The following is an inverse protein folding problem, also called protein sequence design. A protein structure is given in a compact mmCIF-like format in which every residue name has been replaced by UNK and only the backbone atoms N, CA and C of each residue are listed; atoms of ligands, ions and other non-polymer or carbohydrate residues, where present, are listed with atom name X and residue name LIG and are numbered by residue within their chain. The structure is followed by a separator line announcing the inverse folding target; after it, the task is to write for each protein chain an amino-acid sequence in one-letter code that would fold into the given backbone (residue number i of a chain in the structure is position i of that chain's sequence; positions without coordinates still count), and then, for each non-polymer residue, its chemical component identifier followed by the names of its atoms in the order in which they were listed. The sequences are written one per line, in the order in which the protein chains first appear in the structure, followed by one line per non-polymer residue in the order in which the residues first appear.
data_IF_266844754549
#
_entry.id   IF_266844754549
#
_cell.length_a   1.000
_cell.length_b   1.000
_cell.length_c   1.000
_cell.angle_alpha   90.00
_cell.angle_beta   90.00
_cell.angle_gamma   90.00
#
_symmetry.space_group_name_H-M   'P 1'
#
loop_
_entity.id
_entity.type
_entity.pdbx_description
1 polymer ?
#
# COMPACT_ATOMS: atom_id res chain seq x y z
N UNK A 1 -10.07 -9.98 -6.54
CA UNK A 1 -9.09 -9.21 -7.69
C UNK A 1 -7.62 -10.32 -8.23
N UNK A 2 -7.49 -10.98 -9.21
CA UNK A 2 -6.49 -11.31 -9.23
C UNK A 2 -5.19 -10.81 -9.54
N UNK A 3 -4.14 -11.84 -9.13
CA UNK A 3 -2.78 -11.34 -8.65
C UNK A 3 -2.47 -10.76 -9.38
N UNK A 4 -2.45 -10.84 -11.05
CA UNK A 4 -1.79 -10.10 -12.20
C UNK A 4 -2.39 -9.15 -12.63
N UNK A 5 -3.42 -9.19 -12.64
CA UNK A 5 -4.26 -8.02 -12.35
C UNK A 5 -4.28 -6.34 -11.97
N UNK A 6 -3.58 -7.18 -10.05
CA UNK A 6 -3.42 -6.18 -8.92
C UNK A 6 -2.08 -6.21 -9.29
N UNK A 7 -1.02 -6.66 -10.22
CA UNK A 7 0.43 -6.49 -10.09
C UNK A 7 0.26 -5.71 -10.87
N UNK A 8 -0.31 -5.88 -12.44
CA UNK A 8 -0.16 -5.13 -13.51
C UNK A 8 -0.56 -3.10 -12.63
N UNK A 9 -1.53 -3.33 -12.15
CA UNK A 9 -1.92 -1.77 -11.71
C UNK A 9 -0.89 -1.58 -10.51
N UNK A 10 -0.35 -1.53 -9.74
CA UNK A 10 0.20 -1.40 -9.02
C UNK A 10 1.68 -0.96 -10.09
N UNK A 11 2.62 -1.65 -10.93
CA UNK A 11 3.29 -1.39 -11.57
C UNK A 11 2.82 -0.33 -13.27
N UNK A 12 1.65 -0.26 -13.17
CA UNK A 12 1.59 0.78 -13.39
C UNK A 12 1.00 2.55 -13.34
N UNK A 13 0.87 3.46 -14.16
CA UNK A 13 0.58 4.52 -13.35
C UNK A 13 -0.67 5.12 -14.38
N UNK A 14 -2.17 4.67 -13.97
CA UNK A 14 -3.19 5.28 -14.64
C UNK A 14 -3.39 6.33 -13.93
N UNK A 15 -4.26 6.96 -15.18
CA UNK A 15 -5.05 8.54 -14.67
C UNK A 15 -6.08 8.24 -13.71
N UNK A 16 -6.04 9.24 -12.65
CA UNK A 16 -6.53 8.94 -11.66
C UNK A 16 -6.80 10.44 -10.64
N UNK A 17 -7.80 11.06 -10.37
CA UNK A 17 -7.44 12.07 -9.49
C UNK A 17 -6.44 11.93 -8.51
N UNK A 18 -6.33 11.06 -7.51
CA UNK A 18 -5.29 10.76 -6.39
C UNK A 18 -3.69 10.94 -7.07
N UNK A 19 -3.40 10.68 -8.82
CA UNK A 19 -2.06 10.66 -9.31
C UNK A 19 -1.84 12.08 -9.49
N UNK A 20 -1.77 12.71 -8.32
CA UNK A 20 -1.17 14.56 -8.40
C UNK A 20 -0.05 14.73 -7.83
N UNK A 21 0.81 15.89 -7.77
CA UNK A 21 1.98 16.19 -7.25
C UNK A 21 1.92 17.17 -6.39
N UNK A 22 0.79 18.16 -6.74
CA UNK A 22 0.23 19.27 -7.08
C UNK A 22 0.35 19.47 -5.03
N UNK A 23 1.50 20.64 -4.48
CA UNK A 23 1.88 20.32 -3.07
C UNK A 23 0.65 21.14 -2.66
N UNK A 24 -0.05 21.95 -3.41
CA UNK A 24 -1.30 23.25 -2.38
C UNK A 24 -2.05 22.03 -2.18
N UNK A 25 -2.71 21.41 -2.93
CA UNK A 25 -3.61 20.34 -3.27
C UNK A 25 -3.05 19.65 -1.46
N UNK A 26 -2.39 18.64 -1.76
CA UNK A 26 -1.78 17.38 -1.02
C UNK A 26 -1.37 18.26 0.13
N UNK A 27 -1.49 19.88 0.83
CA UNK A 27 -0.74 19.97 1.99
C UNK A 27 -2.34 20.56 2.30
N UNK A 28 -3.78 20.88 2.03
CA UNK A 28 -4.85 20.68 2.27
C UNK A 28 -5.09 19.83 2.92
N UNK A 29 -4.56 18.24 2.50
CA UNK A 29 -5.28 16.98 3.01
C UNK A 29 -4.70 16.36 3.94
N UNK A 30 -3.36 16.88 3.53
CA UNK A 30 -2.09 15.66 4.07
C UNK A 30 -1.43 16.44 5.53
N UNK A 31 -1.49 15.58 6.58
CA UNK A 31 -1.10 16.26 7.75
C UNK A 31 0.42 16.67 8.07
N UNK A 32 0.87 17.18 8.23
CA UNK A 32 2.43 17.75 8.64
C UNK A 32 3.52 16.81 8.59
N UNK A 33 3.20 15.72 9.06
CA UNK A 33 4.12 14.29 8.91
C UNK A 33 3.56 13.37 7.57
N UNK A 34 3.03 13.69 6.69
CA UNK A 34 2.82 13.31 5.60
C UNK A 34 3.34 13.74 4.35
N UNK A 35 3.88 15.15 4.65
CA UNK A 35 4.15 16.54 3.55
C UNK A 35 5.43 16.02 3.18
N UNK A 36 6.58 15.21 3.87
CA UNK A 36 7.91 15.08 3.33
C UNK A 36 7.88 14.65 2.48
N UNK A 37 6.75 13.63 1.45
CA UNK A 37 6.82 12.87 0.23
C UNK A 37 5.77 13.42 -0.72
N UNK A 38 5.70 13.42 -1.72
CA UNK A 38 4.67 13.43 -2.68
C UNK A 38 4.44 12.12 -3.57
N UNK A 39 4.84 11.33 -3.24
CA UNK A 39 4.90 9.69 -3.51
C UNK A 39 3.71 8.80 -2.99
N UNK A 40 2.91 9.34 -3.20
CA UNK A 40 1.68 8.52 -2.52
C UNK A 40 0.67 8.05 -3.58
N UNK A 41 1.18 8.34 -4.80
CA UNK A 41 0.02 7.40 -5.99
C UNK A 41 0.99 5.84 -6.21
N UNK A 42 2.49 6.10 -5.97
CA UNK A 42 3.45 5.30 -6.23
C UNK A 42 4.27 5.12 -5.52
N UNK A 43 5.16 4.36 -4.79
CA UNK A 43 5.67 4.20 -3.78
C UNK A 43 6.36 2.83 -3.94
N UNK A 44 8.01 3.01 -3.39
CA UNK A 44 9.24 2.11 -3.35
C UNK A 44 9.82 2.21 -2.51
N UNK A 45 10.01 1.00 -1.59
CA UNK A 45 10.50 0.70 -0.54
C UNK A 45 11.62 -0.58 -0.87
N UNK A 46 12.64 -0.34 -0.50
CA UNK A 46 13.71 -1.27 -0.68
C UNK A 46 13.94 -1.85 1.04
N UNK A 47 14.70 -2.98 1.38
CA UNK A 47 15.10 -3.79 2.56
C UNK A 47 16.23 -4.76 1.57
N UNK A 48 17.73 -4.79 2.65
CA UNK A 48 18.73 -5.59 2.92
C UNK A 48 17.67 -6.47 3.41
N UNK A 49 19.23 -7.67 2.88
CA UNK A 49 18.32 -8.72 3.73
C UNK A 49 18.13 -9.15 5.50
N UNK A 50 19.50 -9.04 5.58
CA UNK A 50 19.82 -8.35 7.40
C UNK A 50 18.17 -7.34 8.04
N UNK A 51 18.18 -6.50 7.45
CA UNK A 51 17.48 -5.10 7.88
C UNK A 51 16.16 -5.87 7.74
N UNK A 52 15.62 -6.17 6.81
CA UNK A 52 13.97 -6.94 6.65
C UNK A 52 13.99 -7.99 7.85
N UNK A 53 14.83 -8.67 8.20
CA UNK A 53 15.10 -10.21 8.74
C UNK A 53 14.79 -9.68 10.36
N UNK A 54 15.58 -8.19 10.84
CA UNK A 54 15.47 -7.68 11.88
C UNK A 54 14.21 -7.09 12.40
N UNK A 55 13.84 -6.52 11.23
CA UNK A 55 12.70 -5.54 11.38
C UNK A 55 11.04 -6.48 11.53
N UNK A 56 11.35 -7.64 11.16
CA UNK A 56 10.48 -8.68 10.93
C UNK A 56 9.89 -8.52 12.34
N UNK A 57 11.23 -9.26 12.67
CA UNK A 57 11.13 -10.03 14.20
C UNK A 57 10.86 -9.00 15.34
N UNK A 58 11.24 -7.48 15.07
CA UNK A 58 11.28 -6.95 15.94
C UNK A 58 9.71 -5.91 15.56
N UNK A 59 9.04 -6.11 14.62
CA UNK A 59 7.17 -5.93 14.58
C UNK A 59 6.80 -6.78 14.66
N UNK A 60 6.69 -8.37 14.56
CA UNK A 60 5.59 -9.40 14.59
C UNK A 60 5.97 -10.13 16.07
N UNK A 61 7.90 -9.93 16.76
CA UNK A 61 7.98 -10.65 17.90
C UNK A 61 8.21 -12.17 17.24
N UNK A 62 8.47 -12.74 15.81
CA UNK A 62 8.60 -13.96 15.61
C UNK A 62 9.46 -14.19 14.46
N UNK A 63 10.72 -15.11 14.88
CA UNK A 63 11.82 -15.29 14.40
C UNK A 63 11.56 -16.04 13.01
N UNK A 64 11.65 -15.19 12.12
CA UNK A 64 11.79 -16.49 10.88
C UNK A 64 12.95 -16.61 10.23
N UNK A 65 14.00 -16.35 11.20
CA UNK A 65 15.53 -16.34 10.33
C UNK A 65 15.78 -15.49 9.12
N UNK A 66 16.59 -16.11 8.17
CA UNK A 66 16.66 -15.26 6.97
C UNK A 66 15.02 -15.30 6.66
N UNK A 67 15.22 -14.21 5.68
CA UNK A 67 13.63 -14.17 4.92
C UNK A 67 13.81 -14.96 3.34
N UNK A 68 13.36 -15.75 2.70
CA UNK A 68 13.65 -16.51 1.72
C UNK A 68 12.20 -15.98 0.52
N UNK A 69 10.95 -15.70 0.87
CA UNK A 69 9.90 -15.13 0.19
C UNK A 69 8.80 -14.78 0.99
N UNK A 70 8.45 -13.65 0.27
CA UNK A 70 7.15 -12.45 0.60
C UNK A 70 5.98 -12.81 -0.25
N UNK A 71 5.52 -14.50 -0.04
CA UNK A 71 4.25 -14.34 -1.18
C UNK A 71 2.94 -14.16 -1.12
N UNK A 72 2.48 -13.25 -1.57
CA UNK A 72 0.89 -12.49 -1.72
C UNK A 72 0.23 -13.66 -1.68
N UNK A 73 -0.78 -14.17 -1.00
CA UNK A 73 -2.04 -15.30 -0.49
C UNK A 73 -3.45 -14.82 -0.92
N UNK A 74 -3.77 -13.49 -0.65
CA UNK A 74 -4.86 -13.25 -0.74
C UNK A 74 -5.16 -11.69 -0.84
N UNK A 75 -5.68 -10.99 -2.19
CA UNK A 75 -5.98 -9.70 -2.25
C UNK A 75 -7.51 -9.16 -2.35
N UNK A 76 -7.68 -8.13 -1.22
CA UNK A 76 -9.35 -7.55 -1.61
C UNK A 76 -9.40 -6.99 -3.38
N UNK A 77 -10.78 -6.44 -2.97
CA UNK A 77 -11.30 -5.90 -4.28
C UNK A 77 -10.41 -4.61 -4.95
N UNK A 78 -9.46 -4.04 -3.94
CA UNK A 78 -8.39 -2.72 -4.36
C UNK A 78 -7.38 -2.93 -4.58
N UNK A 79 -6.87 -4.55 -4.64
CA UNK A 79 -5.73 -4.84 -4.93
C UNK A 79 -4.82 -4.80 -3.38
N UNK A 80 -5.42 -4.36 -2.25
CA UNK A 80 -4.81 -4.76 -1.17
C UNK A 80 -4.29 -6.17 -0.66
N UNK A 81 -3.23 -6.50 -0.60
CA UNK A 81 -3.18 -7.97 0.52
C UNK A 81 -3.81 -7.84 1.93
N UNK A 82 -4.87 -8.81 2.30
CA UNK A 82 -5.30 -8.81 3.15
C UNK A 82 -4.80 -10.77 3.93
N UNK A 83 -3.60 -11.15 3.08
CA UNK A 83 -2.98 -12.43 3.49
C UNK A 83 -1.64 -12.12 2.69
N UNK A 84 -0.33 -12.63 4.04
CA UNK A 84 0.89 -12.37 3.15
C UNK A 84 1.70 -13.52 3.71
N UNK A 85 2.47 -14.43 2.68
CA UNK A 85 2.42 -15.67 3.45
C UNK A 85 4.59 -14.57 3.46
N UNK A 86 4.59 -15.30 4.78
CA UNK A 86 6.29 -15.31 5.28
C UNK A 86 7.25 -16.62 4.85
N UNK A 87 7.96 -16.61 4.13
CA UNK A 87 8.39 -17.66 4.51
C UNK A 87 10.32 -17.25 4.91
N UNK A 88 10.50 -17.97 5.60
CA UNK A 88 12.11 -18.12 6.83
C UNK A 88 13.10 -19.54 6.50
N UNK A 89 13.87 -19.26 7.07
CA UNK A 89 15.32 -20.19 6.86
C UNK A 89 14.50 -21.22 8.41
N UNK A 90 13.90 -20.46 9.19
CA UNK A 90 13.09 -20.97 10.60
C UNK A 90 11.75 -21.20 10.46
N UNK A 91 11.36 -20.01 10.01
CA UNK A 91 9.38 -20.81 10.07
C UNK A 91 8.92 -20.41 8.86
N UNK A 92 7.82 -20.60 8.12
CA UNK A 92 6.77 -19.81 7.27
C UNK A 92 5.75 -19.88 8.13
N UNK A 93 5.33 -18.81 7.91
CA UNK A 93 3.78 -18.65 8.44
C UNK A 93 2.95 -17.59 7.44
N UNK A 94 1.90 -17.22 7.46
CA UNK A 94 1.09 -16.62 6.85
C UNK A 94 0.33 -15.38 7.80
N UNK A 95 0.84 -14.52 7.82
CA UNK A 95 0.13 -13.31 8.53
C UNK A 95 -1.54 -12.65 7.52
N UNK A 96 -2.36 -11.91 8.15
CA UNK A 96 -3.60 -11.55 7.61
C UNK A 96 -3.54 -9.90 8.25
N UNK A 97 -4.76 -9.44 7.59
CA UNK A 97 -5.33 -8.31 7.88
C UNK A 97 -4.37 -7.77 7.42
N UNK A 98 -5.10 -5.80 6.29
CA UNK A 98 -3.98 -5.22 5.50
C UNK A 98 -3.34 -4.29 6.42
N UNK A 99 -3.75 -3.83 7.76
CA UNK A 99 -2.71 -2.72 8.61
C UNK A 99 -2.00 -3.83 9.49
N UNK A 100 -1.58 -5.18 9.54
CA UNK A 100 -0.71 -6.10 10.34
C UNK A 100 0.40 -6.66 9.44
N UNK A 101 0.09 -6.44 8.12
CA UNK A 101 1.01 -6.41 7.03
C UNK A 101 1.65 -5.33 7.04
N UNK A 102 1.26 -4.22 6.84
CA UNK A 102 2.06 -2.83 6.82
C UNK A 102 2.58 -2.58 7.84
N UNK A 103 2.14 -2.53 9.20
CA UNK A 103 2.91 -2.64 10.48
C UNK A 103 4.52 -3.60 10.72
N UNK A 104 4.51 -4.54 9.77
CA UNK A 104 5.27 -6.16 10.10
C UNK A 104 6.55 -5.87 9.13
N UNK A 105 6.19 -5.19 8.03
CA UNK A 105 6.88 -4.53 6.99
C UNK A 105 7.57 -3.20 7.20
N UNK A 106 7.47 -2.68 8.21
CA UNK A 106 7.78 -1.04 8.33
C UNK A 106 8.25 -0.74 9.61
N UNK A 107 9.12 0.14 9.70
CA UNK A 107 8.93 0.55 11.88
C UNK A 107 8.03 1.04 11.70
N UNK A 108 7.30 2.28 11.14
CA UNK A 108 5.85 2.97 11.08
C UNK A 108 4.65 2.07 11.13
N UNK A 109 4.63 2.27 9.62
CA UNK A 109 3.52 1.34 8.70
C UNK A 109 4.11 1.66 7.39
N UNK A 110 4.00 1.04 6.06
CA UNK A 110 4.21 1.25 4.87
C UNK A 110 2.54 2.47 4.35
N UNK A 111 2.69 2.53 3.41
CA UNK A 111 2.09 3.77 3.22
C UNK A 111 0.86 2.98 2.54
N UNK A 112 0.59 1.44 1.65
CA UNK A 112 -0.50 0.54 1.77
C UNK A 112 0.34 -0.59 2.05
N UNK A 113 -1.18 -1.69 1.77
CA UNK A 113 -0.77 -3.12 1.73
C UNK A 113 -1.26 -3.61 0.48
N UNK A 114 -1.07 -2.92 -1.10
CA UNK A 114 -1.18 -3.05 -2.44
C UNK A 114 0.01 -2.33 -2.74
N UNK A 115 0.88 -3.54 -2.86
CA UNK A 115 2.72 -3.83 -3.19
C UNK A 115 2.72 -5.00 -3.85
N UNK A 116 4.13 -5.28 -4.93
CA UNK A 116 4.60 -5.73 -5.66
C UNK A 116 6.05 -6.77 -4.88
N UNK A 117 6.15 -7.38 -4.89
CA UNK A 117 7.69 -7.84 -4.35
C UNK A 117 9.07 -8.26 -5.80
N UNK A 118 9.71 -8.16 -5.44
CA UNK A 118 11.13 -8.32 -6.48
C UNK A 118 12.02 -8.82 -5.20
N UNK A 119 12.76 -9.88 -5.53
CA UNK A 119 14.15 -10.50 -4.90
C UNK A 119 15.14 -10.30 -5.72
N UNK A 120 16.32 -9.65 -5.37
CA UNK A 120 17.51 -8.93 -6.21
C UNK A 120 18.85 -9.82 -5.62
N UNK A 121 19.15 -10.26 -6.60
CA UNK A 121 20.99 -11.10 -6.15
C UNK A 121 20.44 -12.31 -5.12
N UNK A 122 19.75 -13.42 -5.64
CA UNK A 122 19.81 -14.60 -5.13
C UNK A 122 20.64 -15.63 -5.08
N UNK A 123 21.21 -15.74 -4.13
CA UNK A 123 22.19 -16.58 -3.69
C UNK A 123 21.81 -18.05 -2.77
N UNK A 124 21.63 -18.94 -3.38
CA UNK A 124 21.37 -20.14 -2.70
C UNK A 124 19.93 -20.20 -1.91
N UNK A 125 19.11 -19.27 -2.76
CA UNK A 125 17.50 -19.35 -2.95
C UNK A 125 17.48 -18.18 -1.63
N UNK A 126 18.48 -17.24 -1.38
CA UNK A 126 18.14 -16.35 -0.53
C UNK A 126 18.69 -14.76 -0.66
N UNK A 127 17.58 -14.24 -0.49
CA UNK A 127 17.44 -12.77 -1.98
C UNK A 127 18.58 -11.70 -0.48
N UNK A 128 19.55 -11.27 -1.54
CA UNK A 128 20.44 -10.29 -0.81
C UNK A 128 19.35 -8.95 -0.36
N UNK A 129 18.43 -8.34 -1.34
CA UNK A 129 17.66 -7.38 -1.43
C UNK A 129 15.91 -8.19 -1.47
N UNK A 130 15.61 -7.18 -0.90
CA UNK A 130 13.78 -7.13 -1.17
C UNK A 130 13.33 -5.54 -1.85
N UNK A 131 12.59 -5.83 -2.95
CA UNK A 131 12.27 -4.32 -3.21
C UNK A 131 11.03 -4.34 -2.82
N UNK A 132 10.00 -3.67 -2.37
CA UNK A 132 8.65 -3.56 -2.50
C UNK A 132 8.17 -2.07 -3.33
N UNK A 133 7.09 -2.61 -4.62
CA UNK A 133 7.04 -1.92 -5.21
C UNK A 133 4.99 -1.39 -4.70
N UNK A 134 4.84 -0.36 -4.55
CA UNK A 134 3.60 -0.14 -3.92
C UNK A 134 2.73 1.09 -5.00
N UNK A 135 1.68 0.94 -4.40
CA UNK A 135 0.36 1.78 -5.20
C UNK A 135 -0.70 2.24 -4.12
N UNK A 136 -0.83 3.32 -3.55
CA UNK A 136 -1.61 4.35 -2.74
C UNK A 136 -1.39 4.37 -1.71
N UNK A 137 -2.55 5.28 -0.40
CA UNK A 137 -2.15 4.97 0.79
C UNK A 137 -3.48 4.83 1.33
N UNK A 138 -2.84 4.48 2.34
CA UNK A 138 -4.24 3.86 3.12
C UNK A 138 -5.14 2.55 2.76
N UNK A 139 -6.39 2.33 3.68
CA UNK A 139 -6.48 0.66 3.55
C UNK A 139 -7.47 0.65 2.06
N UNK A 140 -7.57 1.50 1.61
CA UNK A 140 -8.39 2.01 0.08
C UNK A 140 -9.71 1.50 0.15
N UNK A 141 -10.40 1.94 1.01
CA UNK A 141 -11.79 1.32 1.04
C UNK A 141 -12.78 3.12 1.28
N UNK A 142 -13.61 3.37 0.52
CA UNK A 142 -14.25 4.74 0.74
C UNK A 142 -13.93 5.53 0.10
N UNK A 143 -13.77 7.23 0.30
CA UNK A 143 -13.33 8.13 -0.64
C UNK A 143 -12.13 8.55 -0.15
N UNK A 144 -11.16 8.63 -1.43
CA UNK A 144 -9.52 9.32 -1.58
C UNK A 144 -9.61 10.55 -0.78
N UNK A 145 -9.25 10.71 -0.04
CA UNK A 145 -8.94 12.04 0.56
C UNK A 145 -8.08 13.11 -0.73
N UNK A 146 -7.03 12.62 -1.12
CA UNK A 146 -6.65 12.86 -2.45
C UNK A 146 -7.16 13.51 -3.37
N UNK A 147 -8.01 12.19 -3.73
CA UNK A 147 -8.62 12.48 -5.38
C UNK A 147 -9.98 13.50 -5.06
N UNK A 148 -10.79 13.55 -3.95
CA UNK A 148 -11.65 14.10 -3.69
C UNK A 148 -11.18 15.94 -3.67
N UNK A 149 -9.85 16.18 -2.92
CA UNK A 149 -9.53 17.73 -2.66
C UNK A 149 -8.90 18.42 -4.20
N UNK A 150 -8.69 17.38 -5.27
CA UNK A 150 -8.26 17.49 -6.64
C UNK A 150 -9.75 18.25 -7.28
N UNK A 151 -10.37 16.76 -7.22
CA UNK A 151 -12.10 17.26 -7.89
C UNK A 151 -12.38 18.36 -7.22
N UNK A 152 -12.25 18.63 -6.02
CA UNK A 152 -12.46 20.01 -5.75
C UNK A 152 -12.00 21.41 -6.16
N UNK A 153 -10.75 20.99 -6.04
CA UNK A 153 -10.07 22.18 -7.16
C UNK A 153 -10.41 22.43 -8.33
N UNK A 154 -10.98 21.33 -8.87
CA UNK A 154 -11.09 21.49 -10.47
C UNK A 154 -12.23 22.15 -10.47
N UNK A 155 -13.18 22.11 -8.92
CA UNK A 155 -14.48 22.85 -9.25
C UNK A 155 -15.78 21.95 -9.37
N UNK A 156 -15.40 20.53 -8.96
CA UNK A 156 -16.29 19.25 -9.10
C UNK A 156 -17.73 19.66 -7.61
N UNK A 157 -18.51 19.59 -7.48
CA UNK A 157 -19.51 19.67 -6.26
C UNK A 157 -19.41 18.58 -5.41
N UNK A 158 -19.79 18.85 -4.18
CA UNK A 158 -19.76 17.87 -2.90
C UNK A 158 -20.43 16.42 -3.43
N UNK A 159 -21.77 16.88 -4.01
CA UNK A 159 -22.33 15.52 -3.75
C UNK A 159 -21.78 14.62 -5.33
N UNK A 160 -21.14 15.26 -6.13
CA UNK A 160 -20.45 14.59 -7.44
C UNK A 160 -19.16 14.25 -6.92
N UNK A 161 -18.67 14.58 -6.12
CA UNK A 161 -17.30 13.61 -5.37
C UNK A 161 -17.75 12.47 -4.49
N UNK A 162 -18.88 12.74 -3.70
CA UNK A 162 -19.71 11.32 -3.10
C UNK A 162 -19.89 10.47 -3.98
N UNK A 163 -20.50 11.08 -4.97
CA UNK A 163 -21.51 9.87 -5.59
C UNK A 163 -20.13 9.03 -6.49
N UNK A 164 -18.79 9.56 -6.98
CA UNK A 164 -17.84 9.21 -7.38
C UNK A 164 -17.16 7.84 -6.83
N UNK A 165 -17.40 8.50 -5.21
CA UNK A 165 -16.35 7.25 -4.75
C UNK A 165 -17.87 6.22 -3.96
N UNK A 166 -19.02 6.61 -3.96
CA UNK A 166 -19.84 6.19 -3.55
C UNK A 166 -20.88 5.31 -4.69
N UNK A 167 -20.58 4.44 -5.28
CA UNK A 167 -20.99 4.36 -6.54
C UNK A 167 -22.77 3.45 -6.02
N UNK A 168 -23.78 4.30 -6.86
CA UNK A 168 -25.32 3.65 -6.25
C UNK A 168 -25.38 4.42 -4.73
N UNK A 169 -24.83 4.85 -3.94
CA UNK A 169 -25.45 5.49 -3.00
C UNK A 169 -26.44 7.25 -3.44
N UNK A 170 -27.17 7.53 -2.60
CA UNK A 170 -27.96 8.53 -3.16
C UNK A 170 -27.95 9.47 -1.50
N UNK A 171 -28.34 10.90 -1.80
CA UNK A 171 -27.45 11.87 -1.33
C UNK A 171 -29.08 12.32 -0.89
N UNK A 172 -29.44 12.39 0.37
CA UNK A 172 -30.66 12.68 0.80
C UNK A 172 -30.39 13.69 2.09
N UNK A 173 -31.31 15.14 1.97
CA UNK A 173 -31.72 15.89 2.95
C UNK A 173 -32.49 15.38 4.02
N UNK A 174 -31.62 15.76 5.55
CA UNK A 174 -32.18 14.94 6.69
C UNK A 174 -33.02 16.21 7.08
N UNK A 175 -33.58 17.80 7.05
CA UNK A 175 -33.53 18.72 7.38
C UNK A 175 -33.72 20.05 6.47
#
# INVERSE_FOLDING_TARGET
CKEAEAERWIRTSPEAFCNTKDKKVLSQVLNNYDQETTDFYRWKVEYEQEELSKLILKRSGIDYGQILDLVPVERGTSGRLVRLKIIGTKRTMIIGKELEIRRTLSPSHLYSSAFTIDKVDVTNGIPDRFILTGAGWGHGVGLCQIGAAVMGEQGYTYDTILLHYYIGATIDKLY
#
